data_IF_183823962918
#
_entry.id   IF_183823962918
#
_cell.length_a   1.000
_cell.length_b   1.000
_cell.length_c   1.000
_cell.angle_alpha   90.00
_cell.angle_beta   90.00
_cell.angle_gamma   90.00
#
_symmetry.space_group_name_H-M   'P 1'
#
loop_
_entity.id
_entity.type
_entity.pdbx_description
1 polymer ?
#
# COMPACT_ATOMS: atom_id res chain seq x y z
N UNK A 1 -13.65 -20.68 18.50
CA UNK A 1 -13.26 -20.04 17.12
C UNK A 1 -12.84 -21.11 16.45
N UNK A 2 -13.83 -21.67 15.36
CA UNK A 2 -13.86 -22.27 13.99
C UNK A 2 -13.23 -21.46 12.81
N UNK A 3 -12.66 -22.08 12.42
CA UNK A 3 -12.35 -21.55 10.85
C UNK A 3 -13.32 -21.84 10.33
N UNK A 4 -14.17 -20.64 9.95
CA UNK A 4 -15.67 -20.63 9.16
C UNK A 4 -14.62 -21.03 7.40
N UNK A 5 -14.65 -22.07 6.88
CA UNK A 5 -14.23 -22.15 4.93
C UNK A 5 -14.92 -20.87 4.05
N UNK A 6 -13.90 -20.75 3.57
CA UNK A 6 -13.88 -19.31 2.80
C UNK A 6 -15.33 -19.26 1.72
N UNK A 7 -15.74 -20.43 1.81
CA UNK A 7 -17.61 -20.49 1.45
C UNK A 7 -17.97 -20.63 1.97
N UNK A 8 -18.11 -20.94 3.09
CA UNK A 8 -18.88 -20.55 4.07
C UNK A 8 -19.19 -18.86 4.57
N UNK A 9 -17.96 -18.47 4.67
CA UNK A 9 -17.80 -17.24 4.79
C UNK A 9 -18.44 -16.20 4.07
N UNK A 10 -18.16 -16.54 2.73
CA UNK A 10 -18.59 -15.60 1.44
C UNK A 10 -20.53 -15.83 1.43
N UNK A 11 -20.86 -17.55 1.93
CA UNK A 11 -22.27 -17.77 1.71
C UNK A 11 -22.76 -16.75 3.27
N UNK A 12 -22.38 -17.17 3.94
CA UNK A 12 -23.19 -16.56 5.08
C UNK A 12 -22.77 -14.59 5.09
N UNK A 13 -21.75 -14.05 4.34
CA UNK A 13 -22.14 -12.63 4.10
C UNK A 13 -22.98 -12.38 2.72
N UNK A 14 -23.31 -13.28 1.95
CA UNK A 14 -24.46 -13.21 1.06
C UNK A 14 -25.80 -12.98 1.71
N UNK A 15 -25.75 -14.23 2.28
CA UNK A 15 -27.50 -14.47 2.92
C UNK A 15 -27.22 -13.42 4.12
N UNK A 16 -26.70 -12.84 4.58
CA UNK A 16 -26.57 -11.44 5.03
C UNK A 16 -26.44 -10.24 4.64
N UNK A 17 -26.27 -10.37 3.39
CA UNK A 17 -26.42 -9.02 2.36
C UNK A 17 -27.44 -9.02 1.99
N UNK A 18 -28.10 -10.20 1.46
CA UNK A 18 -29.61 -10.44 0.52
C UNK A 18 -30.46 -11.02 1.29
N UNK A 19 -30.63 -11.74 2.26
CA UNK A 19 -31.45 -12.05 3.39
C UNK A 19 -31.31 -11.87 5.02
N UNK A 20 -30.93 -10.44 5.14
CA UNK A 20 -30.50 -10.06 6.60
C UNK A 20 -31.91 -10.13 7.57
N UNK A 21 -32.27 -10.15 8.50
CA UNK A 21 -32.91 -10.46 9.94
C UNK A 21 -33.83 -9.18 10.28
N UNK A 22 -32.40 -8.39 9.63
CA UNK A 22 -33.31 -6.68 10.07
C UNK A 22 -33.76 -6.18 8.82
N UNK A 23 -35.41 -5.47 8.73
CA UNK A 23 -36.27 -5.01 7.82
C UNK A 23 -35.40 -3.83 6.80
N UNK A 24 -34.59 -3.20 7.28
CA UNK A 24 -33.62 -1.73 6.97
C UNK A 24 -33.30 -2.53 5.87
N UNK A 25 -31.97 -3.29 6.73
CA UNK A 25 -31.02 -3.99 5.40
C UNK A 25 -31.50 -4.79 4.65
N UNK A 26 -32.20 -5.49 4.49
CA UNK A 26 -32.91 -5.86 3.64
C UNK A 26 -33.47 -4.88 2.32
N UNK A 27 -34.87 -4.22 2.74
CA UNK A 27 -34.93 -2.88 2.05
C UNK A 27 -34.34 -2.52 1.22
N UNK A 28 -32.78 -2.07 2.08
CA UNK A 28 -31.89 -1.21 1.13
C UNK A 28 -30.84 -2.01 0.07
N UNK A 29 -30.74 -3.34 0.66
CA UNK A 29 -30.41 -4.77 -0.45
C UNK A 29 -31.09 -4.16 -1.93
N UNK A 30 -32.71 -4.44 -1.54
CA UNK A 30 -33.64 -4.52 -3.14
C UNK A 30 -33.08 -3.39 -3.48
N UNK A 31 -33.78 -2.37 -2.99
CA UNK A 31 -33.54 -0.85 -3.68
C UNK A 31 -32.29 -0.53 -4.30
N UNK A 32 -31.15 -1.32 -3.49
CA UNK A 32 -29.62 -0.79 -4.37
C UNK A 32 -29.77 -1.95 -5.43
N UNK A 33 -30.28 -3.16 -5.25
CA UNK A 33 -30.64 -3.95 -6.53
C UNK A 33 -31.03 -3.58 -7.46
N UNK A 34 -32.44 -3.14 -7.36
CA UNK A 34 -33.50 -2.28 -8.01
C UNK A 34 -32.91 -1.10 -8.96
N UNK A 35 -31.92 -0.33 -8.40
CA UNK A 35 -31.52 0.36 -9.01
C UNK A 35 -29.84 -0.08 -9.70
N UNK A 36 -29.37 -0.88 -9.29
CA UNK A 36 -28.13 -1.18 -10.39
C UNK A 36 -28.09 -2.61 -11.00
N UNK A 37 -29.52 -2.91 -11.28
CA UNK A 37 -29.90 -4.22 -12.04
C UNK A 37 -31.06 -2.96 -13.04
N UNK A 38 -31.98 -2.62 -12.90
CA UNK A 38 -32.79 -1.69 -13.83
C UNK A 38 -32.29 0.02 -14.26
N UNK A 39 -32.08 1.18 -12.79
CA UNK A 39 -31.57 2.32 -13.33
C UNK A 39 -30.09 2.55 -14.11
N UNK A 40 -29.59 1.75 -13.39
CA UNK A 40 -28.06 1.26 -13.99
C UNK A 40 -27.75 1.23 -15.17
N UNK A 41 -28.35 -0.22 -15.91
CA UNK A 41 -27.95 -0.60 -17.44
C UNK A 41 -29.19 0.38 -17.79
N UNK A 42 -30.31 0.83 -17.54
CA UNK A 42 -31.38 1.88 -18.70
C UNK A 42 -30.69 2.92 -18.71
N UNK A 43 -29.90 3.76 -17.84
CA UNK A 43 -28.87 5.05 -17.68
C UNK A 43 -27.79 4.78 -18.89
N UNK A 44 -27.18 3.46 -18.65
CA UNK A 44 -25.77 2.77 -20.00
C UNK A 44 -26.91 2.70 -21.37
N UNK A 45 -27.89 1.91 -21.16
CA UNK A 45 -28.42 1.97 -22.74
C UNK A 45 -29.04 3.19 -22.90
N UNK A 46 -29.36 4.10 -22.02
CA UNK A 46 -29.56 5.53 -22.58
C UNK A 46 -28.88 6.32 -23.23
N UNK A 47 -27.75 6.65 -22.16
CA UNK A 47 -26.68 7.35 -22.96
C UNK A 47 -25.68 6.79 -23.62
N UNK A 48 -25.12 5.65 -24.18
CA UNK A 48 -24.17 4.82 -24.84
C UNK A 48 -24.97 3.68 -26.10
N UNK A 49 -26.98 3.58 -25.67
CA UNK A 49 -27.21 2.62 -26.51
C UNK A 49 -27.66 3.86 -27.57
N UNK A 50 -26.85 2.72 -29.00
CA UNK A 50 -27.52 3.32 -30.09
C UNK A 50 -28.14 2.22 -31.31
N UNK A 51 -27.75 2.44 -32.63
CA UNK A 51 -27.68 1.36 -33.58
C UNK A 51 -26.31 0.87 -33.16
N UNK A 52 -25.86 -0.86 -33.60
CA UNK A 52 -24.94 -0.81 -33.67
C UNK A 52 -24.13 -0.58 -34.66
N UNK A 53 -22.68 -0.05 -34.71
CA UNK A 53 -22.17 0.15 -35.06
C UNK A 53 -21.89 -0.20 -37.22
N UNK A 54 -21.59 0.83 -38.47
CA UNK A 54 -22.05 0.04 -39.33
C UNK A 54 -21.41 -1.39 -39.56
N UNK A 55 -21.44 -2.49 -39.29
CA UNK A 55 -20.94 -4.02 -40.03
C UNK A 55 -20.94 -4.74 -38.42
N UNK A 56 -21.30 -4.16 -37.13
CA UNK A 56 -21.14 -4.56 -36.34
C UNK A 56 -22.59 -5.69 -35.91
N UNK A 57 -22.79 -7.16 -35.45
CA UNK A 57 -23.47 -8.09 -35.47
C UNK A 57 -23.91 -8.68 -33.60
N UNK A 58 -24.95 -7.57 -33.33
CA UNK A 58 -24.99 -8.11 -31.78
C UNK A 58 -25.05 -10.08 -31.45
N UNK A 59 -24.58 -10.26 -30.41
CA UNK A 59 -25.06 -12.06 -30.27
C UNK A 59 -26.54 -12.25 -29.76
N UNK A 60 -26.85 -13.13 -30.38
CA UNK A 60 -28.43 -13.67 -30.66
C UNK A 60 -29.53 -13.36 -29.12
N UNK A 61 -28.37 -13.83 -28.23
CA UNK A 61 -29.45 -13.54 -27.05
C UNK A 61 -29.68 -11.85 -26.40
N UNK A 62 -28.48 -10.70 -26.85
CA UNK A 62 -28.77 -9.35 -26.55
C UNK A 62 -29.97 -8.52 -27.58
N UNK A 63 -30.28 -9.30 -28.98
CA UNK A 63 -30.72 -9.06 -30.07
C UNK A 63 -32.33 -8.53 -29.18
N UNK A 64 -33.05 -9.35 -27.96
CA UNK A 64 -34.25 -8.48 -27.65
C UNK A 64 -33.93 -7.37 -26.76
N UNK A 65 -32.66 -7.06 -26.47
CA UNK A 65 -32.44 -6.31 -25.33
C UNK A 65 -32.22 -4.81 -26.48
N UNK A 66 -31.64 -4.99 -27.71
CA UNK A 66 -31.26 -3.92 -28.56
C UNK A 66 -32.79 -3.36 -29.48
N UNK A 67 -33.48 -4.40 -29.31
CA UNK A 67 -34.65 -4.42 -29.78
C UNK A 67 -35.56 -3.48 -29.18
N UNK A 68 -35.72 -3.70 -27.68
CA UNK A 68 -36.48 -2.96 -27.07
C UNK A 68 -35.95 -1.49 -26.53
N UNK A 69 -34.61 -1.26 -26.83
CA UNK A 69 -33.89 -0.15 -26.96
C UNK A 69 -34.15 0.80 -27.98
N UNK A 70 -34.00 0.47 -29.07
CA UNK A 70 -34.54 0.89 -30.48
C UNK A 70 -36.05 1.31 -30.18
N UNK A 71 -36.83 0.62 -30.04
CA UNK A 71 -38.08 0.97 -29.54
C UNK A 71 -38.34 1.92 -28.38
N UNK A 72 -37.58 2.23 -27.18
CA UNK A 72 -37.46 2.86 -26.44
C UNK A 72 -37.35 4.19 -26.77
N UNK A 73 -35.75 4.14 -27.78
CA UNK A 73 -34.86 5.49 -28.00
C UNK A 73 -36.03 6.30 -29.01
N UNK A 74 -36.91 5.64 -30.56
CA UNK A 74 -37.96 5.94 -31.14
C UNK A 74 -39.39 6.53 -30.64
N UNK A 75 -39.41 6.14 -29.53
CA UNK A 75 -40.61 6.72 -28.52
C UNK A 75 -40.40 7.93 -27.92
N UNK A 76 -38.90 7.64 -27.38
CA UNK A 76 -38.95 9.06 -26.23
C UNK A 76 -38.35 10.34 -26.96
N UNK A 77 -37.33 10.19 -27.75
CA UNK A 77 -35.97 10.61 -28.51
C UNK A 77 -35.27 11.49 -27.46
N UNK A 78 -34.48 10.81 -26.69
CA UNK A 78 -33.45 11.19 -25.38
C UNK A 78 -32.81 11.17 -26.01
N UNK A 79 -32.09 12.91 -26.42
CA UNK A 79 -30.96 13.08 -26.51
C UNK A 79 -29.90 13.28 -25.39
N UNK A 80 -29.05 12.62 -24.84
CA UNK A 80 -28.25 12.87 -23.52
C UNK A 80 -27.21 12.99 -24.02
N UNK A 81 -26.62 13.40 -25.20
CA UNK A 81 -25.46 14.06 -25.14
C UNK A 81 -24.90 14.61 -24.79
N UNK A 82 -25.75 15.65 -24.18
CA UNK A 82 -25.00 16.96 -22.92
C UNK A 82 -24.42 16.08 -22.05
N UNK A 83 -25.20 15.36 -21.47
CA UNK A 83 -24.79 14.05 -20.02
C UNK A 83 -23.55 13.38 -20.27
N UNK A 84 -23.36 12.49 -21.49
CA UNK A 84 -22.50 11.92 -21.82
C UNK A 84 -21.40 12.90 -21.96
N UNK A 85 -21.56 14.07 -22.72
CA UNK A 85 -20.14 14.89 -22.87
C UNK A 85 -19.52 15.94 -21.82
N UNK A 86 -20.20 15.62 -20.95
CA UNK A 86 -20.15 16.45 -19.39
C UNK A 86 -18.95 16.33 -18.93
N UNK A 87 -17.96 17.29 -18.01
CA UNK A 87 -17.39 17.11 -17.48
C UNK A 87 -17.15 16.15 -16.35
N UNK A 88 -18.75 16.00 -15.82
CA UNK A 88 -18.55 14.86 -14.97
C UNK A 88 -19.02 13.65 -15.56
N UNK A 89 -19.31 13.05 -16.90
CA UNK A 89 -19.47 11.94 -17.43
C UNK A 89 -17.81 11.90 -17.73
N UNK A 90 -17.28 12.66 -17.97
CA UNK A 90 -15.36 12.51 -18.42
C UNK A 90 -14.85 12.42 -16.81
N UNK A 91 -15.52 13.30 -15.70
CA UNK A 91 -14.63 12.94 -14.48
C UNK A 91 -14.89 11.36 -14.06
N UNK A 92 -15.90 10.84 -14.14
CA UNK A 92 -16.10 9.29 -13.65
C UNK A 92 -15.98 8.46 -14.33
N UNK A 93 -15.68 8.80 -15.64
CA UNK A 93 -15.19 7.74 -16.82
C UNK A 93 -13.37 7.71 -16.25
N UNK A 94 -12.97 8.68 -16.07
CA UNK A 94 -11.45 8.83 -15.13
C UNK A 94 -11.45 8.69 -13.96
N UNK A 95 -11.97 7.95 -13.60
CA UNK A 95 -12.77 7.01 -12.35
C UNK A 95 -12.14 8.20 -11.24
N UNK A 96 -12.87 9.43 -11.04
CA UNK A 96 -12.64 11.00 -10.31
C UNK A 96 -12.23 11.28 -10.28
N UNK A 97 -10.71 11.07 -10.91
CA UNK A 97 -9.33 11.50 -11.09
C UNK A 97 -9.06 11.54 -9.39
N UNK A 98 -9.69 10.13 -9.11
CA UNK A 98 -8.93 9.70 -7.37
C UNK A 98 -7.67 9.72 -7.69
N UNK A 99 -7.08 8.51 -8.55
CA UNK A 99 -6.07 8.26 -9.11
C UNK A 99 -4.84 9.38 -9.23
N UNK A 100 -5.00 10.00 -10.11
CA UNK A 100 -4.16 11.16 -10.10
C UNK A 100 -3.92 11.73 -9.06
N UNK A 101 -4.65 11.92 -8.13
CA UNK A 101 -4.77 12.64 -6.74
C UNK A 101 -3.75 12.17 -5.55
N UNK A 102 -4.19 10.28 -5.61
CA UNK A 102 -3.77 9.42 -4.54
C UNK A 102 -2.42 9.86 -5.23
N UNK A 103 -1.50 9.42 -6.34
CA UNK A 103 -0.70 9.00 -6.84
C UNK A 103 0.51 10.39 -6.77
N UNK A 104 -0.35 11.71 -6.92
CA UNK A 104 0.41 12.64 -6.44
C UNK A 104 0.77 12.88 -5.04
N UNK A 105 -0.14 12.65 -3.96
CA UNK A 105 -0.02 12.55 -2.51
C UNK A 105 0.87 11.67 -2.01
N UNK A 106 0.87 10.42 -2.61
CA UNK A 106 1.46 9.26 -2.16
C UNK A 106 3.24 9.60 -2.89
N UNK A 107 3.59 10.25 -3.78
CA UNK A 107 4.51 10.79 -4.57
C UNK A 107 5.54 11.93 -3.19
N UNK A 108 4.60 12.98 -3.27
CA UNK A 108 5.28 13.85 -2.11
C UNK A 108 5.75 13.48 -0.93
N UNK A 109 4.32 12.20 -0.40
CA UNK A 109 4.81 11.33 0.88
C UNK A 109 5.93 10.63 0.57
N UNK A 110 6.20 9.66 0.26
CA UNK A 110 6.97 9.09 -0.12
C UNK A 110 7.87 8.86 -0.36
N UNK A 111 8.79 9.73 -1.08
CA UNK A 111 9.23 10.90 -1.74
C UNK A 111 10.33 11.66 -0.44
N UNK A 112 9.66 12.25 0.00
CA UNK A 112 9.78 13.14 1.53
C UNK A 112 10.58 11.89 2.83
N UNK A 113 10.09 10.90 2.53
CA UNK A 113 10.05 10.21 3.84
C UNK A 113 11.45 9.18 3.09
N UNK A 114 11.46 8.83 2.20
CA UNK A 114 12.32 7.93 1.68
C UNK A 114 13.73 8.99 1.56
N UNK A 115 13.60 10.17 1.16
CA UNK A 115 15.01 11.60 1.77
C UNK A 115 15.60 11.38 2.95
N UNK A 116 14.63 11.55 4.17
CA UNK A 116 14.48 11.65 5.55
C UNK A 116 15.76 10.37 5.38
N UNK A 117 14.87 8.96 5.64
CA UNK A 117 15.47 7.74 5.60
C UNK A 117 16.87 7.29 5.10
N UNK A 118 17.04 7.94 3.73
CA UNK A 118 18.58 7.69 3.50
C UNK A 118 19.36 8.67 4.37
N UNK A 119 19.30 10.05 4.39
CA UNK A 119 20.01 10.86 5.18
C UNK A 119 20.27 10.44 6.42
N UNK A 120 19.16 9.63 7.00
CA UNK A 120 19.44 8.92 8.30
C UNK A 120 20.64 7.72 8.71
N UNK A 121 20.44 7.10 7.27
CA UNK A 121 21.35 6.06 6.97
C UNK A 121 22.37 6.11 6.58
N UNK A 122 22.76 7.06 5.88
CA UNK A 122 24.06 7.77 5.08
C UNK A 122 24.69 8.23 6.22
N UNK A 123 23.96 9.31 7.38
CA UNK A 123 24.17 10.22 8.46
C UNK A 123 25.11 9.46 9.45
N UNK A 124 23.53 8.75 9.88
CA UNK A 124 23.67 8.20 11.82
C UNK A 124 24.08 6.39 11.78
N UNK A 125 23.87 5.82 10.33
CA UNK A 125 23.96 4.70 10.53
C UNK A 125 25.87 4.00 10.37
N UNK A 126 26.02 4.86 9.23
CA UNK A 126 27.56 4.53 8.52
C UNK A 126 27.71 5.84 9.09
N UNK A 127 28.17 6.50 10.10
CA UNK A 127 28.81 7.85 11.13
C UNK A 127 29.25 6.32 12.73
N UNK A 128 28.77 5.69 12.80
CA UNK A 128 28.40 5.13 13.71
C UNK A 128 29.50 3.39 13.73
N UNK A 129 28.80 3.10 12.23
CA UNK A 129 29.73 2.03 12.23
C UNK A 129 31.13 2.35 11.43
N UNK A 130 31.73 3.49 11.38
CA UNK A 130 32.69 4.07 10.66
C UNK A 130 33.39 4.45 11.94
N UNK A 131 32.69 4.94 12.90
CA UNK A 131 33.29 5.19 14.14
C UNK A 131 33.88 4.22 15.10
N UNK A 132 33.21 3.06 15.01
CA UNK A 132 33.69 1.73 15.55
C UNK A 132 34.80 1.22 15.04
N UNK A 133 34.67 1.29 13.77
CA UNK A 133 35.72 1.08 12.75
C UNK A 133 37.16 1.81 12.92
N UNK A 134 36.85 2.64 12.96
CA UNK A 134 38.08 3.50 13.69
C UNK A 134 38.68 3.51 14.73
N UNK A 135 37.41 3.81 15.76
CA UNK A 135 38.07 3.24 17.16
C UNK A 135 38.73 1.83 17.51
N UNK A 136 38.39 1.38 16.84
CA UNK A 136 39.07 -0.66 17.32
C UNK A 136 40.44 -0.52 16.33
N UNK A 137 40.35 -0.16 14.98
CA UNK A 137 41.72 0.06 13.97
C UNK A 137 42.71 0.88 15.12
N UNK A 138 42.58 1.99 15.43
CA UNK A 138 43.45 3.12 16.34
C UNK A 138 43.74 2.41 18.11
N UNK A 139 42.82 1.93 18.53
CA UNK A 139 42.87 0.42 19.88
C UNK A 139 43.59 -0.47 19.10
N UNK A 140 43.70 -1.02 18.22
CA UNK A 140 44.78 -1.99 17.84
C UNK A 140 46.25 -1.46 17.23
N UNK A 141 46.08 -0.66 16.79
CA UNK A 141 47.35 0.23 16.75
C UNK A 141 47.88 0.33 17.54
N UNK A 142 47.24 1.23 18.48
CA UNK A 142 48.08 1.65 20.04
C UNK A 142 48.65 0.35 21.07
N UNK A 143 47.79 -0.91 21.09
CA UNK A 143 48.49 -1.78 21.16
C UNK A 143 49.44 -2.86 20.65
N UNK A 144 49.49 -2.63 19.65
CA UNK A 144 50.11 -3.15 18.09
C UNK A 144 51.82 -2.82 18.95
N UNK A 145 51.62 -1.41 19.11
CA UNK A 145 52.87 -0.83 19.61
C UNK A 145 53.29 -1.15 21.17
N UNK A 146 52.25 -1.30 21.88
CA UNK A 146 52.98 -1.66 23.22
C UNK A 146 53.67 -2.96 23.22
N UNK A 147 52.96 -3.95 22.36
CA UNK A 147 53.64 -5.22 21.82
C UNK A 147 54.91 -5.21 21.56
N UNK A 148 56.40 -4.67 22.05
CA UNK A 148 57.87 -4.65 21.90
C UNK A 148 58.01 -6.37 21.52
N UNK A 149 59.03 -5.82 20.60
CA UNK A 149 59.77 -8.00 20.34
C UNK A 149 60.53 -8.31 20.77
N UNK A 150 60.80 -7.64 22.10
CA UNK A 150 62.13 -7.68 23.18
C UNK A 150 61.35 -8.37 24.74
N UNK A 151 62.07 -9.61 24.73
CA UNK A 151 61.94 -10.64 25.84
C UNK A 151 61.54 -9.92 27.78
N UNK A 152 62.91 -8.85 27.89
CA UNK A 152 62.84 -7.88 28.55
C UNK A 152 61.59 -7.25 28.96
N UNK A 153 61.23 -6.46 28.04
CA UNK A 153 59.79 -5.66 28.11
C UNK A 153 58.56 -6.51 28.55
N UNK A 154 58.71 -7.62 28.12
CA UNK A 154 57.48 -8.34 28.34
C UNK A 154 57.79 -8.98 30.11
N UNK A 155 58.98 -9.46 30.29
CA UNK A 155 59.42 -9.36 31.79
C UNK A 155 58.78 -8.24 32.50
N UNK A 156 59.51 -7.05 32.43
CA UNK A 156 59.02 -5.79 32.82
C UNK A 156 57.06 -5.62 33.08
N UNK A 157 56.74 -5.58 32.20
CA UNK A 157 55.21 -5.37 32.05
C UNK A 157 54.78 -6.53 32.67
N UNK A 158 54.64 -7.53 33.00
CA UNK A 158 54.07 -8.84 33.68
C UNK A 158 54.48 -8.22 35.41
N UNK A 159 56.03 -7.76 35.70
CA UNK A 159 55.98 -7.66 36.83
C UNK A 159 55.26 -6.34 37.54
N UNK A 160 55.10 -5.06 36.73
CA UNK A 160 54.49 -4.40 36.72
C UNK A 160 52.97 -4.74 36.89
N UNK A 161 52.06 -5.04 36.03
CA UNK A 161 50.79 -5.60 36.21
C UNK A 161 50.72 -6.56 37.21
N UNK A 162 51.56 -7.23 38.02
CA UNK A 162 51.77 -8.01 39.19
C UNK A 162 51.27 -6.95 40.08
N UNK A 163 52.43 -5.79 40.19
CA UNK A 163 52.66 -4.67 41.04
C UNK A 163 50.76 -4.17 41.73
N UNK A 164 50.56 -3.78 40.09
CA UNK A 164 49.53 -2.90 40.28
C UNK A 164 48.07 -3.82 40.35
N UNK A 165 47.90 -4.98 39.92
CA UNK A 165 46.73 -6.08 40.80
C UNK A 165 46.99 -6.53 42.22
N UNK A 166 48.65 -6.69 42.82
CA UNK A 166 48.26 -6.21 43.80
C UNK A 166 47.95 -5.37 45.09
N UNK A 167 48.21 -3.71 44.09
CA UNK A 167 47.60 -2.62 44.43
C UNK A 167 46.00 -2.39 44.59
N UNK A 168 45.50 -2.59 43.84
CA UNK A 168 44.29 -3.31 43.77
C UNK A 168 43.47 -3.80 44.52
N UNK A 169 43.71 -5.25 44.82
CA UNK A 169 43.54 -6.23 45.74
C UNK A 169 43.67 -5.20 47.09
N UNK A 170 44.74 -4.39 47.62
CA UNK A 170 45.07 -3.96 48.74
C UNK A 170 44.06 -2.84 49.05
N UNK A 171 43.89 -2.00 47.90
CA UNK A 171 42.33 -0.93 47.59
C UNK A 171 43.38 0.22 47.82
N UNK A 172 44.83 -0.10 47.32
CA UNK A 172 45.67 1.37 46.82
C UNK A 172 45.51 2.29 46.31
N UNK A 173 44.82 1.66 45.58
CA UNK A 173 44.06 2.49 44.63
C UNK A 173 42.43 2.75 44.04
N UNK A 174 41.76 2.21 45.33
CA UNK A 174 40.72 2.87 45.17
C UNK A 174 39.84 3.56 46.47
#
# INVERSE_FOLDING_TARGET
DGEKNLFEGVLYEMKHAFANHDSFFFILSYVALFFGAIVGPGLALSLYGGKLDEGEVAKPWFTPVLALNAAIKGRYHWDNSPLSESSLATALSNRLYFDHYYDMAMLKIVAAFSFKAAEADSSIIDGTIKTIERTSQQLSTKLRALTTGSARDYILMAAVGTLVLFGLIWGVFA
#
